data_IF_200682892813
#
_entry.id   IF_200682892813
#
_cell.length_a   1.000
_cell.length_b   1.000
_cell.length_c   1.000
_cell.angle_alpha   90.00
_cell.angle_beta   90.00
_cell.angle_gamma   90.00
#
_symmetry.space_group_name_H-M   'P 1'
#
loop_
_entity.id
_entity.type
_entity.pdbx_description
1 polymer ?
#
# COMPACT_ATOMS: atom_id res chain seq x y z
N UNK A 1 -0.35 11.50 -2.01
CA UNK A 1 -0.98 10.46 -3.08
C UNK A 1 0.01 10.55 -4.79
N UNK A 2 -0.88 11.86 -5.10
CA UNK A 2 -0.28 12.37 -6.45
C UNK A 2 0.95 11.57 -6.99
N UNK A 3 2.11 12.28 -6.65
CA UNK A 3 3.65 11.79 -6.97
C UNK A 3 4.05 10.39 -7.47
N UNK A 4 2.87 9.60 -6.15
CA UNK A 4 3.34 7.92 -6.52
C UNK A 4 2.30 7.27 -7.61
N UNK A 5 1.46 8.21 -7.97
CA UNK A 5 0.06 7.81 -9.57
C UNK A 5 0.81 8.44 -10.21
N UNK A 6 1.81 9.38 -10.54
CA UNK A 6 2.71 10.02 -11.59
C UNK A 6 3.87 8.97 -11.69
N UNK A 7 4.71 8.42 -10.85
CA UNK A 7 5.82 7.83 -10.76
C UNK A 7 5.42 6.57 -11.15
N UNK A 8 3.91 5.78 -10.86
CA UNK A 8 3.33 4.58 -11.59
C UNK A 8 3.11 4.59 -13.07
N UNK A 9 2.32 5.93 -13.28
CA UNK A 9 1.87 6.19 -14.55
C UNK A 9 3.24 6.48 -15.83
N UNK A 10 4.25 7.24 -15.22
CA UNK A 10 5.22 8.09 -16.14
C UNK A 10 6.29 6.75 -16.34
N UNK A 11 6.87 6.15 -15.52
CA UNK A 11 7.59 4.52 -15.30
C UNK A 11 7.32 3.36 -14.81
N UNK A 12 6.90 2.76 -16.11
CA UNK A 12 5.47 1.42 -16.33
C UNK A 12 6.79 0.61 -17.22
N UNK A 13 5.91 -0.69 -17.18
CA UNK A 13 6.65 -2.01 -17.96
C UNK A 13 6.07 -1.46 -19.72
N UNK A 14 5.02 -0.80 -19.78
CA UNK A 14 4.63 -0.70 -21.36
C UNK A 14 5.80 0.15 -22.10
N UNK A 15 5.84 1.30 -21.34
CA UNK A 15 6.76 2.21 -22.64
C UNK A 15 8.04 2.80 -22.00
N UNK A 16 8.35 1.99 -20.76
CA UNK A 16 9.75 2.53 -19.74
C UNK A 16 9.52 3.86 -19.31
N UNK A 17 10.59 4.53 -18.85
CA UNK A 17 10.68 5.45 -17.97
C UNK A 17 11.89 6.71 -18.44
N UNK A 18 11.17 7.98 -18.47
CA UNK A 18 9.87 8.30 -18.53
C UNK A 18 9.15 7.87 -20.00
N UNK A 19 7.54 7.69 -19.85
CA UNK A 19 6.56 7.67 -21.12
C UNK A 19 7.14 8.49 -22.51
N UNK A 20 7.56 7.91 -23.58
CA UNK A 20 8.01 8.64 -24.71
C UNK A 20 7.53 9.96 -25.15
N UNK A 21 6.12 10.19 -25.01
CA UNK A 21 5.22 11.64 -25.27
C UNK A 21 5.58 12.40 -24.73
N UNK A 22 6.10 12.52 -23.03
CA UNK A 22 6.53 13.47 -22.42
C UNK A 22 8.32 14.01 -22.61
N UNK A 23 9.00 13.14 -23.70
CA UNK A 23 10.34 13.46 -24.41
C UNK A 23 9.92 14.47 -25.31
N UNK A 24 9.04 14.35 -26.51
CA UNK A 24 8.77 14.73 -27.39
C UNK A 24 7.32 15.59 -27.79
N UNK A 25 7.18 16.90 -26.27
CA UNK A 25 5.81 17.69 -26.62
C UNK A 25 5.12 17.85 -27.81
N UNK A 26 5.79 17.96 -29.21
CA UNK A 26 5.43 18.28 -30.42
C UNK A 26 4.81 17.62 -30.99
N UNK A 27 4.69 16.29 -30.22
CA UNK A 27 3.99 14.94 -31.19
C UNK A 27 2.94 14.43 -29.84
N UNK A 28 2.79 15.40 -28.77
CA UNK A 28 2.26 14.62 -27.79
C UNK A 28 0.36 14.72 -28.09
N UNK A 29 -0.13 13.45 -28.10
CA UNK A 29 -1.35 13.26 -28.09
C UNK A 29 -1.82 12.85 -26.91
N UNK A 30 -3.11 13.14 -26.04
CA UNK A 30 -3.95 12.69 -25.07
C UNK A 30 -4.25 10.89 -25.06
N UNK A 31 -4.43 10.18 -26.77
CA UNK A 31 -4.73 9.13 -26.55
C UNK A 31 -3.52 7.98 -26.46
N UNK A 32 -2.36 8.73 -27.33
CA UNK A 32 -1.29 8.22 -27.72
C UNK A 32 -0.71 8.22 -25.60
N UNK A 33 -0.34 9.24 -25.15
CA UNK A 33 0.38 9.09 -23.55
C UNK A 33 -1.03 8.33 -22.90
N UNK A 34 -2.39 8.01 -22.92
CA UNK A 34 -3.14 7.09 -21.91
C UNK A 34 -2.61 5.75 -22.64
N UNK A 35 -2.12 5.61 -23.83
CA UNK A 35 -1.72 3.97 -24.26
C UNK A 35 -0.05 3.78 -23.43
N UNK A 36 0.33 4.48 -23.23
CA UNK A 36 1.73 4.54 -23.33
C UNK A 36 1.84 4.54 -21.68
N UNK A 37 0.96 5.20 -20.77
CA UNK A 37 1.15 4.94 -19.48
C UNK A 37 0.17 3.84 -18.62
N UNK A 38 -0.16 3.03 -19.68
CA UNK A 38 -1.37 1.77 -19.37
C UNK A 38 -2.93 2.77 -18.27
N UNK A 39 -2.89 3.54 -19.25
CA UNK A 39 -4.10 3.85 -17.87
C UNK A 39 -5.85 3.20 -18.34
N UNK A 40 -6.57 2.94 -17.44
CA UNK A 40 -7.69 1.83 -17.47
C UNK A 40 -8.52 2.10 -18.31
N UNK A 41 -9.03 1.62 -19.21
CA UNK A 41 -9.77 1.51 -20.29
C UNK A 41 -11.39 1.99 -19.73
N UNK A 42 -11.58 1.49 -18.40
CA UNK A 42 -12.98 2.31 -17.63
C UNK A 42 -12.37 3.51 -16.75
N UNK A 43 -11.22 3.99 -17.23
CA UNK A 43 -10.96 5.56 -16.53
C UNK A 43 -10.70 5.43 -15.29
N UNK A 44 -11.22 6.40 -14.72
CA UNK A 44 -11.23 6.60 -13.22
C UNK A 44 -11.67 5.22 -12.63
N UNK A 45 -12.62 4.67 -12.48
CA UNK A 45 -13.37 3.82 -12.05
C UNK A 45 -12.47 2.07 -11.67
N UNK A 46 -11.18 2.18 -13.23
CA UNK A 46 -10.21 0.99 -13.20
C UNK A 46 -9.29 1.44 -12.21
N UNK A 47 -8.95 2.38 -11.50
CA UNK A 47 -8.40 2.76 -10.65
C UNK A 47 -8.61 1.38 -9.24
N UNK A 48 -10.12 1.64 -9.10
CA UNK A 48 -10.71 0.37 -7.56
C UNK A 48 -10.97 -0.63 -7.92
N UNK A 49 -10.45 -1.59 -7.12
CA UNK A 49 -10.87 -3.10 -7.47
C UNK A 49 -11.52 -3.36 -5.93
N UNK A 50 -12.52 -4.65 -6.05
CA UNK A 50 -12.62 -5.26 -4.62
C UNK A 50 -11.98 -5.66 -4.70
N UNK A 51 -11.55 -6.64 -5.38
CA UNK A 51 -10.42 -7.82 -4.95
C UNK A 51 -9.00 -7.08 -4.56
N UNK A 52 -8.38 -6.18 -5.37
CA UNK A 52 -7.34 -5.06 -4.64
C UNK A 52 -7.73 -4.76 -3.26
N UNK A 53 -8.70 -4.47 -2.77
CA UNK A 53 -9.31 -4.04 -1.67
C UNK A 53 -9.17 -4.39 -0.82
N UNK A 54 -10.25 -5.82 -1.14
CA UNK A 54 -9.89 -6.80 0.03
C UNK A 54 -9.11 -7.54 0.37
N UNK A 55 -8.03 -7.75 -0.73
CA UNK A 55 -6.37 -8.12 -0.13
C UNK A 55 -5.87 -7.26 0.73
N UNK A 56 -6.13 -5.92 0.24
CA UNK A 56 -4.92 -4.80 1.01
C UNK A 56 -6.07 -5.06 2.87
N UNK A 57 -6.84 -5.27 2.90
CA UNK A 57 -7.73 -5.15 4.09
C UNK A 57 -7.50 -6.23 4.66
N UNK A 58 -7.08 -7.52 4.04
CA UNK A 58 -6.63 -8.73 4.17
C UNK A 58 -5.32 -9.26 4.90
N UNK A 59 -4.31 -7.77 4.37
CA UNK A 59 -3.05 -7.93 4.45
C UNK A 59 -3.00 -7.00 5.52
N UNK A 60 -3.68 -6.32 5.86
CA UNK A 60 -3.83 -5.32 7.06
C UNK A 60 -4.18 -6.00 8.23
N UNK A 61 -5.34 -6.85 7.88
CA UNK A 61 -5.61 -7.81 9.01
C UNK A 61 -4.84 -8.41 9.84
N UNK A 62 -3.85 -9.69 8.59
CA UNK A 62 -3.19 -10.68 9.07
C UNK A 62 -2.27 -9.56 9.91
N UNK A 63 -2.04 -8.48 9.35
CA UNK A 63 -0.70 -7.61 10.59
C UNK A 63 -1.08 -7.50 12.04
N UNK A 64 -2.29 -7.22 12.37
CA UNK A 64 -3.16 -6.49 13.22
C UNK A 64 -3.06 -8.38 14.03
N UNK A 65 -3.32 -9.29 13.42
CA UNK A 65 -3.74 -10.32 13.99
C UNK A 65 -2.19 -10.92 14.59
N UNK A 66 -0.77 -11.08 13.87
CA UNK A 66 0.41 -11.00 13.76
C UNK A 66 1.21 -10.48 15.20
N UNK A 67 0.62 -8.62 15.33
CA UNK A 67 0.90 -7.84 16.44
C UNK A 67 0.29 -8.47 17.46
N UNK A 68 -1.06 -8.96 17.26
CA UNK A 68 -2.24 -9.44 19.01
C UNK A 68 -1.60 -10.98 19.14
N UNK A 69 -1.05 -12.09 18.36
CA UNK A 69 -0.75 -13.01 18.57
C UNK A 69 0.62 -13.26 18.57
N UNK A 70 1.16 -12.77 18.17
CA UNK A 70 2.98 -12.93 18.44
C UNK A 70 3.71 -12.92 19.56
N UNK A 71 4.61 -13.11 20.41
CA UNK A 71 5.53 -12.90 21.23
C UNK A 71 5.90 -11.43 21.05
N UNK A 72 5.68 -10.49 22.07
CA UNK A 72 6.47 -9.19 22.07
C UNK A 72 7.15 -8.64 23.05
N UNK A 73 8.74 -7.38 22.73
CA UNK A 73 8.42 -6.78 24.36
C UNK A 73 7.68 -5.98 24.54
N UNK A 74 7.24 -5.79 25.73
CA UNK A 74 6.61 -4.30 26.35
C UNK A 74 7.62 -3.47 26.56
N UNK A 75 7.52 -2.09 26.12
CA UNK A 75 8.61 -0.94 26.76
C UNK A 75 7.52 0.47 27.33
N UNK A 76 7.74 0.80 28.26
CA UNK A 76 7.33 1.95 28.82
C UNK A 76 7.59 3.28 27.61
N UNK A 77 6.76 3.54 27.06
CA UNK A 77 7.15 5.21 25.90
C UNK A 77 8.23 6.19 26.65
N UNK A 78 7.93 7.18 26.43
CA UNK A 78 8.59 8.58 27.31
C UNK A 78 7.36 9.08 27.72
N UNK A 79 8.04 9.73 28.73
CA UNK A 79 6.59 10.70 29.23
C UNK A 79 6.14 11.34 28.64
N UNK A 80 4.62 11.28 28.34
CA UNK A 80 3.26 12.43 27.96
C UNK A 80 3.48 14.15 28.68
N UNK A 81 2.95 15.19 27.54
CA UNK A 81 2.66 16.10 28.28
C UNK A 81 1.66 15.90 29.87
N UNK A 82 0.78 15.03 29.67
CA UNK A 82 -0.17 14.57 30.28
C UNK A 82 0.56 14.25 31.68
N UNK A 83 1.84 14.08 31.91
CA UNK A 83 2.53 13.17 33.00
C UNK A 83 2.14 11.58 33.38
N UNK A 84 1.64 11.08 31.72
CA UNK A 84 1.33 9.58 31.95
C UNK A 84 3.37 8.61 30.97
N UNK A 85 2.96 7.68 31.53
CA UNK A 85 3.57 6.86 30.20
C UNK A 85 2.98 5.85 29.44
N UNK A 86 2.94 5.10 28.01
CA UNK A 86 2.29 4.65 26.93
C UNK A 86 3.10 3.26 27.14
N UNK A 87 1.95 2.13 27.25
CA UNK A 87 2.74 0.86 27.35
C UNK A 87 3.01 0.48 25.51
N UNK A 88 4.20 0.35 24.88
CA UNK A 88 4.29 -0.50 23.86
C UNK A 88 4.59 -1.37 23.66
N UNK A 89 3.91 -2.71 22.94
CA UNK A 89 4.29 -3.74 22.64
C UNK A 89 4.64 -3.53 21.19
N UNK A 90 6.00 -4.51 21.31
CA UNK A 90 7.22 -4.26 20.34
C UNK A 90 7.32 -5.71 19.80
N UNK A 91 6.56 -6.30 18.54
CA UNK A 91 7.03 -7.58 17.97
C UNK A 91 7.19 -7.38 16.13
N UNK A 92 7.74 -6.08 15.77
CA UNK A 92 8.40 -6.26 14.08
C UNK A 92 8.87 -7.25 13.80
N UNK A 93 9.91 -7.78 14.46
CA UNK A 93 10.88 -8.61 14.07
C UNK A 93 10.32 -9.94 13.54
N UNK A 94 9.75 -10.33 15.01
CA UNK A 94 8.83 -11.60 14.82
C UNK A 94 7.72 -11.78 13.64
N UNK A 95 6.80 -10.51 13.62
CA UNK A 95 6.11 -10.47 12.54
C UNK A 95 6.46 -10.34 11.46
N UNK A 96 7.43 -9.54 10.74
CA UNK A 96 7.98 -9.32 9.64
C UNK A 96 8.63 -10.43 9.12
N UNK A 97 9.42 -11.42 10.14
CA UNK A 97 10.23 -12.74 9.58
C UNK A 97 9.07 -13.76 9.53
N UNK A 98 7.98 -13.47 10.15
CA UNK A 98 6.79 -14.23 9.82
C UNK A 98 6.30 -14.23 8.17
N UNK A 99 6.11 -13.21 7.98
CA UNK A 99 5.39 -12.47 6.78
C UNK A 99 6.43 -13.17 5.52
N UNK A 100 7.71 -12.39 5.96
CA UNK A 100 9.29 -12.93 4.94
C UNK A 100 9.00 -14.49 4.47
N UNK A 101 9.07 -15.69 5.53
CA UNK A 101 9.04 -16.77 6.07
C UNK A 101 8.07 -17.11 4.24
N UNK A 102 6.58 -17.04 4.63
CA UNK A 102 5.65 -17.51 3.94
C UNK A 102 6.30 -16.53 2.86
N UNK A 103 6.59 -15.40 2.54
CA UNK A 103 6.80 -15.21 0.96
C UNK A 103 8.01 -16.07 0.97
N UNK A 104 9.13 -15.83 0.89
CA UNK A 104 10.19 -16.91 0.69
C UNK A 104 9.96 -17.96 0.45
N UNK A 105 9.20 -18.97 1.19
CA UNK A 105 8.67 -20.23 0.77
C UNK A 105 7.58 -20.43 -0.63
N UNK A 106 6.76 -19.37 -0.51
CA UNK A 106 5.86 -19.07 -2.23
C UNK A 106 6.93 -19.13 -2.94
N UNK A 107 8.09 -17.80 -3.08
CA UNK A 107 9.30 -17.57 -3.94
C UNK A 107 9.64 -18.85 -4.22
N UNK A 108 10.39 -19.59 -3.22
CA UNK A 108 11.21 -21.09 -3.62
C UNK A 108 10.62 -22.03 -4.07
N UNK A 109 9.14 -21.87 -4.31
CA UNK A 109 8.36 -23.02 -4.64
C UNK A 109 7.84 -22.63 -6.09
N UNK A 110 7.10 -21.53 -6.36
CA UNK A 110 7.02 -21.01 -7.44
C UNK A 110 7.47 -20.28 -8.30
N UNK A 111 8.71 -19.27 -7.74
CA UNK A 111 9.40 -18.64 -8.38
C UNK A 111 8.83 -17.22 -8.58
N UNK A 112 8.66 -16.38 -9.64
CA UNK A 112 8.00 -15.24 -9.80
C UNK A 112 6.80 -15.07 -10.33
N UNK A 113 5.70 -16.80 -10.64
CA UNK A 113 4.98 -17.04 -10.73
C UNK A 113 4.28 -17.05 -9.46
N UNK A 114 4.74 -16.95 -8.31
CA UNK A 114 3.94 -16.68 -7.10
C UNK A 114 2.93 -16.11 -6.88
N UNK A 115 1.94 -16.56 -6.66
CA UNK A 115 0.15 -15.80 -6.59
C UNK A 115 0.36 -14.51 -6.31
N UNK A 116 1.04 -14.48 -4.86
CA UNK A 116 1.26 -13.31 -4.53
C UNK A 116 1.92 -11.95 -4.87
N UNK A 117 2.72 -12.70 -6.20
CA UNK A 117 3.69 -11.58 -6.65
C UNK A 117 3.10 -10.75 -7.80
N UNK A 118 2.41 -11.88 -8.72
CA UNK A 118 1.83 -12.08 -9.78
C UNK A 118 0.20 -10.90 -9.58
N UNK A 119 -0.60 -11.12 -7.97
CA UNK A 119 -1.40 -10.17 -7.99
C UNK A 119 -1.12 -8.40 -7.56
N UNK A 120 -0.34 -8.61 -6.82
CA UNK A 120 0.39 -7.51 -6.56
C UNK A 120 1.02 -6.58 -8.33
N UNK A 121 1.38 -7.56 -8.91
CA UNK A 121 2.02 -6.69 -9.87
C UNK A 121 0.80 -6.34 -10.97
N UNK A 122 0.06 -7.32 -11.08
CA UNK A 122 -1.09 -7.41 -11.95
C UNK A 122 -2.03 -5.82 -11.16
N UNK A 123 -2.28 -5.84 -10.02
CA UNK A 123 -3.22 -4.76 -9.25
C UNK A 123 -2.75 -3.74 -8.51
N UNK A 124 -1.48 -3.03 -9.24
CA UNK A 124 -0.48 -2.05 -8.01
C UNK A 124 -0.90 -0.98 -8.32
N UNK A 125 -1.70 -0.73 -9.06
CA UNK A 125 -2.14 0.95 -9.46
C UNK A 125 -4.17 0.98 -8.43
N UNK A 126 -4.72 -0.35 -8.29
CA UNK A 126 -5.31 -0.70 -7.15
C UNK A 126 -5.43 -0.77 -5.80
N UNK A 127 -4.11 -1.41 -5.65
CA UNK A 127 -3.42 -1.53 -4.17
C UNK A 127 -3.22 -0.34 -3.88
N UNK A 128 -2.47 0.57 -4.55
CA UNK A 128 -2.28 2.08 -4.44
C UNK A 128 -3.41 2.81 -3.97
N UNK A 129 -4.80 2.77 -4.90
CA UNK A 129 -5.55 3.44 -4.54
C UNK A 129 -6.70 2.70 -3.35
N UNK A 130 -6.48 1.73 -2.49
CA UNK A 130 -6.90 1.25 -1.84
C UNK A 130 -6.40 1.39 -0.49
N UNK A 131 -4.80 1.61 -0.72
CA UNK A 131 -4.16 2.30 0.55
C UNK A 131 -4.07 3.03 0.29
N UNK A 132 -4.36 4.96 -0.08
CA UNK A 132 -4.86 5.48 -0.06
C UNK A 132 -5.88 6.06 0.11
N UNK A 133 -7.04 5.11 0.23
CA UNK A 133 -8.67 5.21 0.67
C UNK A 133 -8.54 4.99 2.37
N UNK A 134 -7.93 3.86 2.70
CA UNK A 134 -7.57 3.54 4.04
C UNK A 134 -7.07 4.44 5.06
N UNK A 135 -5.92 4.88 3.95
CA UNK A 135 -5.11 5.70 4.80
C UNK A 135 -5.90 7.37 5.50
N UNK A 136 -7.05 7.77 4.30
CA UNK A 136 -7.73 9.26 4.48
C UNK A 136 -8.78 8.80 5.74
N UNK A 137 -9.23 7.40 5.56
CA UNK A 137 -10.47 6.83 6.03
C UNK A 137 -9.91 7.10 7.77
N UNK A 138 -8.71 6.02 7.82
CA UNK A 138 -8.37 6.39 9.49
C UNK A 138 -7.50 7.59 10.10
N UNK A 139 -7.28 8.34 8.98
CA UNK A 139 -6.46 9.66 9.45
C UNK A 139 -8.02 10.42 9.81
N UNK A 140 -8.73 10.88 9.31
CA UNK A 140 -10.50 10.58 9.45
C UNK A 140 -10.54 10.86 10.41
N UNK A 141 -11.14 9.36 11.24
CA UNK A 141 -11.26 9.04 12.15
C UNK A 141 -10.81 9.34 13.19
N UNK A 142 -9.16 8.97 13.29
CA UNK A 142 -8.51 9.44 14.36
C UNK A 142 -8.39 11.18 14.79
N UNK A 143 -8.97 12.21 13.22
CA UNK A 143 -9.16 13.21 14.20
C UNK A 143 -10.45 13.46 14.48
N UNK A 144 -11.31 12.99 14.26
CA UNK A 144 -12.21 12.85 14.79
C UNK A 144 -13.28 12.43 16.27
N UNK A 145 -11.91 11.56 16.15
CA UNK A 145 -11.93 10.41 17.95
C UNK A 145 -10.85 12.23 18.67
N UNK A 146 -10.02 12.35 18.09
CA UNK A 146 -9.45 13.42 18.86
C UNK A 146 -10.50 14.13 19.73
N UNK A 147 -11.19 14.46 18.99
CA UNK A 147 -12.11 15.67 20.19
C UNK A 147 -12.78 15.11 21.19
N UNK A 148 -12.62 13.71 21.41
CA UNK A 148 -13.05 13.06 22.57
C UNK A 148 -12.65 12.89 23.68
N UNK A 149 -10.99 13.24 23.75
CA UNK A 149 -10.40 13.12 24.41
C UNK A 149 -10.31 14.60 25.25
N UNK A 150 -10.55 13.95 26.90
CA UNK A 150 -10.57 15.41 27.45
C UNK A 150 -9.10 15.50 27.83
N UNK A 151 -8.56 17.21 27.96
CA UNK A 151 -7.47 17.36 28.33
C UNK A 151 -6.62 16.97 29.88
#
# INVERSE_FOLDING_TARGET
PVLVYVFNFVCNDISGCPAPSLLSPKTLSLDKLKQEVGWPQDGFAGLVSWEASAATAGYILLSLILYRVLPAHEVEGTELRSGGRLKYRLNTLYSSSFTLAILAAGTAAQGAEFPVWTFISDNFIQILTANTIFSYAVATFVYVRSFSVKP
#
